data_IF_698228284476
#
_entry.id   IF_698228284476
#
_cell.length_a   1.000
_cell.length_b   1.000
_cell.length_c   1.000
_cell.angle_alpha   90.00
_cell.angle_beta   90.00
_cell.angle_gamma   90.00
#
_symmetry.space_group_name_H-M   'P 1'
#
loop_
_entity.id
_entity.type
_entity.pdbx_description
1 polymer ?
#
# COMPACT_ATOMS: atom_id res chain seq x y z
N UNK A 1 -3.79 13.90 17.74
CA UNK A 1 -2.87 14.00 16.85
C UNK A 1 -2.93 12.36 16.46
N UNK A 2 -2.10 10.95 17.72
CA UNK A 2 -2.18 10.14 17.40
C UNK A 2 -3.67 9.05 16.80
N UNK A 3 -4.41 9.64 17.77
CA UNK A 3 -5.59 8.75 17.33
C UNK A 3 -6.49 8.62 16.43
N UNK A 4 -6.34 9.96 15.22
CA UNK A 4 -6.27 10.40 13.87
C UNK A 4 -5.45 9.76 12.79
N UNK A 5 -4.65 9.94 13.34
CA UNK A 5 -3.29 8.91 12.54
C UNK A 5 -3.38 7.51 12.23
N UNK A 6 -3.86 6.76 13.42
CA UNK A 6 -4.50 5.52 13.58
C UNK A 6 -6.07 5.03 13.07
N UNK A 7 -6.63 6.17 12.87
CA UNK A 7 -8.07 5.80 11.94
C UNK A 7 -7.72 6.15 10.60
N UNK A 8 -6.89 6.55 10.34
CA UNK A 8 -6.72 6.98 9.02
C UNK A 8 -5.91 5.42 8.15
N UNK A 9 -5.03 5.36 8.94
CA UNK A 9 -4.31 3.84 8.78
C UNK A 9 -5.30 2.65 8.72
N UNK A 10 -6.04 2.41 9.58
CA UNK A 10 -7.20 1.63 9.84
C UNK A 10 -7.87 1.57 8.54
N UNK A 11 -8.52 3.23 8.49
CA UNK A 11 -9.27 3.24 6.89
C UNK A 11 -9.03 3.11 5.64
N UNK A 12 -7.13 2.83 5.46
CA UNK A 12 -6.79 2.53 4.68
C UNK A 12 -6.66 0.95 4.17
N UNK A 13 -6.42 0.36 5.58
CA UNK A 13 -6.28 -0.93 5.76
C UNK A 13 -7.04 -1.58 5.27
N UNK A 14 -8.39 -1.46 5.94
CA UNK A 14 -10.06 -1.99 5.44
C UNK A 14 -10.16 -1.87 3.84
N UNK A 15 -9.89 -0.67 3.15
CA UNK A 15 -9.88 -0.35 2.15
C UNK A 15 -9.37 -1.54 1.09
N UNK A 16 -7.79 -1.54 1.73
CA UNK A 16 -7.06 -2.50 1.13
C UNK A 16 -7.88 -3.87 1.49
N UNK A 17 -8.07 -4.40 2.10
CA UNK A 17 -8.76 -5.54 2.63
C UNK A 17 -10.20 -5.72 1.94
N UNK A 18 -11.11 -5.00 2.13
CA UNK A 18 -11.98 -4.70 1.14
C UNK A 18 -11.45 -5.15 -0.68
N UNK A 19 -10.72 -4.35 -0.84
CA UNK A 19 -9.99 -4.80 -2.36
C UNK A 19 -10.33 -5.78 -3.06
N UNK A 20 -9.80 -6.52 -2.04
CA UNK A 20 -9.10 -7.93 -2.27
C UNK A 20 -10.10 -9.07 -2.20
N UNK A 21 -10.86 -8.96 -1.29
CA UNK A 21 -12.11 -9.51 -0.45
C UNK A 21 -13.19 -9.97 -1.58
N UNK A 22 -13.54 -8.29 -2.04
CA UNK A 22 -14.52 -8.63 -3.33
C UNK A 22 -13.83 -8.16 -4.42
N UNK A 23 -12.81 -8.59 -5.27
CA UNK A 23 -11.78 -8.69 -6.43
C UNK A 23 -11.99 -7.30 -7.28
N UNK A 24 -11.55 -6.24 -6.33
CA UNK A 24 -12.14 -5.10 -6.96
C UNK A 24 -10.78 -4.27 -7.44
N UNK A 25 -10.46 -4.97 -8.38
CA UNK A 25 -9.11 -4.12 -8.98
C UNK A 25 -9.09 -2.54 -9.18
N UNK A 26 -10.33 -1.88 -9.55
CA UNK A 26 -9.75 -0.46 -9.63
C UNK A 26 -9.94 0.53 -8.08
N UNK A 27 -10.37 -0.21 -7.17
CA UNK A 27 -10.05 0.28 -5.90
C UNK A 27 -8.49 -0.42 -5.69
N UNK A 28 -8.33 -1.27 -5.66
CA UNK A 28 -6.64 -1.61 -4.92
C UNK A 28 -5.91 -0.87 -6.22
N UNK A 29 -5.77 -0.22 -7.59
CA UNK A 29 -5.18 0.13 -8.49
C UNK A 29 -4.29 0.93 -7.74
N UNK A 30 -5.98 2.47 -7.26
CA UNK A 30 -5.68 3.49 -6.53
C UNK A 30 -5.26 3.48 -5.39
N UNK A 31 -5.48 2.17 -4.70
CA UNK A 31 -4.46 2.45 -3.11
C UNK A 31 -3.29 2.08 -3.95
N UNK A 32 -2.53 1.92 -4.60
CA UNK A 32 -1.50 1.50 -4.99
C UNK A 32 -0.87 2.18 -5.94
N UNK A 33 -1.34 3.15 -6.34
CA UNK A 33 -0.69 4.51 -7.07
C UNK A 33 -0.28 5.79 -6.23
N UNK A 34 0.60 5.24 -5.51
CA UNK A 34 1.74 6.41 -4.54
C UNK A 34 1.63 7.40 -5.05
N UNK A 35 2.29 7.55 -6.33
CA UNK A 35 2.62 9.30 -7.57
C UNK A 35 1.56 9.37 -7.79
N UNK A 36 0.00 8.49 -7.29
CA UNK A 36 -1.23 9.52 -7.70
C UNK A 36 -1.41 11.31 -7.35
N UNK A 37 -0.91 11.66 -5.95
CA UNK A 37 -1.16 12.47 -5.34
C UNK A 37 -2.63 13.00 -4.94
N UNK A 38 -3.31 11.64 -4.55
CA UNK A 38 -4.46 11.67 -4.14
C UNK A 38 -5.10 11.94 -2.82
N UNK A 39 -5.87 12.70 -2.64
CA UNK A 39 -5.85 13.09 -1.18
C UNK A 39 -5.56 12.53 -0.08
N UNK A 40 -6.43 11.28 -0.35
CA UNK A 40 -6.48 9.89 0.81
C UNK A 40 -4.41 9.80 1.02
N UNK A 41 -3.91 9.24 -0.27
CA UNK A 41 -2.45 9.20 0.03
C UNK A 41 -1.70 9.90 0.85
N UNK A 42 -2.04 11.33 0.35
CA UNK A 42 -1.11 12.30 0.87
C UNK A 42 -1.44 12.20 2.55
N UNK A 43 -2.82 12.80 2.70
CA UNK A 43 -3.47 11.94 4.53
C UNK A 43 -2.79 10.95 4.91
N UNK A 44 -2.64 9.90 4.58
CA UNK A 44 -2.00 8.62 4.78
C UNK A 44 -0.80 8.86 5.01
N UNK A 45 0.23 9.45 4.17
CA UNK A 45 1.47 9.63 4.28
C UNK A 45 1.84 10.64 5.80
N UNK A 46 1.26 11.63 6.12
CA UNK A 46 0.97 12.34 7.06
C UNK A 46 0.83 11.46 8.21
N UNK A 47 -0.23 10.66 8.22
CA UNK A 47 -0.49 10.19 9.40
C UNK A 47 0.45 9.42 9.58
N UNK A 48 1.38 8.67 8.64
CA UNK A 48 2.12 7.33 8.48
C UNK A 48 3.55 7.98 9.56
N UNK A 49 3.96 9.24 9.18
CA UNK A 49 5.06 10.14 9.80
C UNK A 49 4.72 10.33 11.63
N UNK A 50 3.17 10.43 11.24
CA UNK A 50 2.83 10.85 13.11
C UNK A 50 2.79 9.60 13.74
N UNK A 51 2.69 8.37 13.16
CA UNK A 51 2.50 7.02 14.18
C UNK A 51 3.40 6.11 13.81
N UNK A 52 3.96 5.24 14.90
CA UNK A 52 5.38 4.52 14.73
C UNK A 52 5.01 3.54 14.71
N UNK A 53 4.05 2.99 15.24
CA UNK A 53 3.69 1.38 15.33
C UNK A 53 3.10 0.79 14.38
N UNK A 54 2.69 1.18 13.11
CA UNK A 54 2.51 0.68 11.77
C UNK A 54 2.03 -0.98 11.85
N UNK A 55 2.89 -1.17 12.18
CA UNK A 55 3.54 -3.03 12.18
C UNK A 55 2.60 -3.91 13.12
N UNK A 56 2.07 -3.00 14.37
CA UNK A 56 1.13 -3.80 15.13
C UNK A 56 -0.46 -3.36 14.44
N UNK A 57 -0.56 -2.25 14.21
CA UNK A 57 -1.83 -2.17 13.43
C UNK A 57 -2.17 -3.33 12.72
N UNK A 58 -1.15 -3.91 11.18
CA UNK A 58 -1.68 -4.86 10.37
C UNK A 58 -1.58 -6.19 11.24
N UNK A 59 -0.87 -6.77 12.17
CA UNK A 59 -0.92 -7.96 12.63
C UNK A 59 -2.07 -7.93 13.59
N UNK A 60 -2.79 -6.73 14.46
CA UNK A 60 -3.75 -6.71 15.30
C UNK A 60 -5.24 -7.26 14.25
N UNK A 61 -5.02 -6.62 12.84
CA UNK A 61 -5.99 -6.87 11.83
C UNK A 61 -6.50 -8.16 11.64
N UNK A 62 -7.41 -8.72 11.96
CA UNK A 62 -8.09 -9.95 11.70
C UNK A 62 -8.36 -10.48 9.96
N UNK A 63 -8.87 -9.24 9.35
CA UNK A 63 -8.68 -9.33 7.99
C UNK A 63 -7.37 -9.28 7.13
N UNK A 64 -6.09 -9.44 7.73
CA UNK A 64 -5.08 -9.28 6.80
C UNK A 64 -4.46 -10.71 7.10
N UNK A 65 -4.65 -11.58 6.47
CA UNK A 65 -4.30 -12.96 5.56
C UNK A 65 -2.09 -12.36 5.93
N UNK A 66 -1.22 -13.39 6.70
CA UNK A 66 -0.06 -12.62 6.90
C UNK A 66 0.64 -12.40 5.43
N UNK A 67 0.55 -13.01 4.36
CA UNK A 67 0.79 -12.23 2.79
C UNK A 67 0.02 -11.23 2.40
N UNK A 68 -1.30 -10.76 2.76
CA UNK A 68 -1.41 -9.53 2.41
C UNK A 68 -1.11 -8.04 3.24
N UNK A 69 -0.39 -8.85 4.69
CA UNK A 69 0.18 -8.34 5.28
C UNK A 69 1.76 -8.12 5.09
N UNK A 70 2.29 -8.61 4.21
CA UNK A 70 3.65 -8.66 3.99
C UNK A 70 3.53 -7.95 2.26
N UNK A 71 2.53 -7.42 2.10
CA UNK A 71 2.11 -6.56 0.37
C UNK A 71 2.15 -4.97 1.61
N UNK A 72 1.10 -5.32 2.01
CA UNK A 72 0.77 -3.82 3.03
C UNK A 72 2.01 -2.94 3.55
N UNK A 73 2.57 -3.59 4.32
CA UNK A 73 3.72 -3.17 5.54
C UNK A 73 4.89 -2.46 4.38
N UNK A 74 5.65 -2.62 3.51
CA UNK A 74 6.18 -2.21 2.37
C UNK A 74 5.76 -1.20 2.10
N UNK A 75 4.53 -1.57 1.45
CA UNK A 75 3.58 -0.25 0.70
C UNK A 75 3.15 1.09 1.62
N UNK A 76 2.98 0.81 2.88
CA UNK A 76 2.82 1.68 3.86
C UNK A 76 3.97 2.97 4.18
N UNK A 77 5.13 1.57 4.18
CA UNK A 77 6.60 2.45 4.42
C UNK A 77 7.35 3.35 2.82
N UNK A 78 6.85 2.75 1.58
CA UNK A 78 6.92 3.32 0.33
C UNK A 78 6.39 4.60 0.75
N UNK A 79 4.77 4.68 1.17
CA UNK A 79 4.12 6.51 0.86
C UNK A 79 4.46 7.14 1.48
N UNK A 80 5.21 6.70 2.91
CA UNK A 80 5.13 7.32 3.84
C UNK A 80 6.84 8.34 3.63
N UNK A 81 7.79 7.02 2.86
CA UNK A 81 8.86 7.95 2.34
C UNK A 81 8.60 8.46 1.05
N UNK A 82 7.69 8.33 0.36
CA UNK A 82 7.55 9.36 -1.20
C UNK A 82 7.27 10.45 -0.36
N UNK A 83 5.87 10.66 0.56
CA UNK A 83 5.36 11.65 1.12
C UNK A 83 6.92 12.68 1.93
N UNK A 84 7.95 11.64 2.24
CA UNK A 84 9.42 12.90 2.63
C UNK A 84 9.76 13.28 1.99
N UNK A 85 9.63 12.71 0.76
CA UNK A 85 10.87 12.93 -0.80
C UNK A 85 11.90 12.43 -0.75
N UNK A 86 11.96 10.83 0.16
CA UNK A 86 13.21 10.24 0.67
C UNK A 86 13.03 8.93 -0.61
N UNK A 87 13.05 9.71 -2.34
CA UNK A 87 12.87 8.34 -3.24
C UNK A 87 13.42 7.33 -3.37
N UNK A 88 14.52 6.88 -2.73
CA UNK A 88 15.27 5.72 -3.06
C UNK A 88 14.92 4.94 -1.97
N UNK A 89 14.85 5.32 -0.59
CA UNK A 89 13.94 4.45 0.45
C UNK A 89 12.17 4.14 0.00
N UNK A 90 11.87 4.87 -0.54
CA UNK A 90 10.33 4.97 -1.29
C UNK A 90 10.44 3.73 -2.24
N UNK A 91 11.35 3.47 -3.56
CA UNK A 91 11.53 2.80 -4.22
C UNK A 91 11.95 1.44 -3.30
N UNK A 92 13.13 1.13 -2.71
CA UNK A 92 13.39 0.17 -2.22
C UNK A 92 12.48 -0.68 -1.28
N UNK A 93 11.20 0.61 -0.78
CA UNK A 93 10.47 -0.36 0.15
C UNK A 93 8.99 -0.85 -1.11
N UNK A 94 9.03 0.12 -2.24
CA UNK A 94 7.89 -0.35 -3.19
C UNK A 94 8.44 -1.83 -4.05
N UNK A 95 9.31 -2.14 -4.28
CA UNK A 95 10.03 -3.49 -4.92
C UNK A 95 9.99 -4.48 -3.50
N UNK A 96 9.71 -4.53 -2.37
CA UNK A 96 9.34 -5.37 -1.67
C UNK A 96 7.93 -5.60 -1.47
N UNK A 97 7.20 -4.36 -1.66
CA UNK A 97 5.95 -4.71 -1.88
C UNK A 97 5.78 -5.69 -3.34
N UNK A 98 5.85 -5.09 -3.88
CA UNK A 98 5.79 -5.33 -5.24
C UNK A 98 5.92 -6.89 -5.45
N UNK A 99 6.81 -7.49 -5.12
CA UNK A 99 7.50 -9.12 -4.96
C UNK A 99 6.75 -9.77 -4.14
N UNK A 100 6.13 -9.25 -3.46
CA UNK A 100 4.90 -9.58 -2.23
C UNK A 100 3.45 -10.21 -3.36
N UNK A 101 3.16 -8.79 -3.68
CA UNK A 101 2.38 -8.87 -4.53
C UNK A 101 2.32 -9.61 -5.90
N UNK A 102 2.92 -9.22 -6.57
CA UNK A 102 3.26 -10.38 -7.66
C UNK A 102 3.43 -11.89 -7.24
N UNK A 103 3.62 -12.30 -5.83
CA UNK A 103 3.48 -13.89 -5.61
C UNK A 103 2.17 -14.03 -5.05
N UNK A 104 1.43 -13.08 -4.40
CA UNK A 104 -0.06 -13.19 -4.01
C UNK A 104 -0.87 -13.64 -5.32
N UNK A 105 -0.76 -12.19 -6.69
CA UNK A 105 -1.44 -12.28 -7.78
C UNK A 105 -1.05 -13.59 -8.73
N UNK A 106 -0.28 -14.20 -8.95
CA UNK A 106 -0.03 -15.57 -8.90
C UNK A 106 -1.00 -16.73 -8.48
N UNK A 107 -1.35 -16.39 -7.39
CA UNK A 107 -2.05 -17.42 -6.37
C UNK A 107 -3.46 -16.92 -6.55
N UNK A 108 -4.03 -16.29 -7.20
CA UNK A 108 -5.16 -15.66 -7.30
C UNK A 108 -5.75 -16.46 -8.53
N UNK A 109 -6.98 -17.18 -8.34
CA UNK A 109 -7.71 -17.56 -9.36
C UNK A 109 -8.00 -17.34 -11.10
N UNK A 110 -8.52 -15.85 -10.70
CA UNK A 110 -8.60 -14.71 -11.45
C UNK A 110 -8.16 -13.73 -11.78
N UNK A 111 -8.28 -12.91 -12.97
CA UNK A 111 -6.87 -11.73 -12.98
C UNK A 111 -7.15 -10.27 -12.88
N UNK A 112 -8.39 -10.92 -11.51
CA UNK A 112 -9.05 -9.25 -11.06
C UNK A 112 -8.22 -8.21 -10.92
N UNK A 113 -7.08 -8.44 -10.83
CA UNK A 113 -6.26 -7.48 -10.01
C UNK A 113 -5.55 -6.72 -11.33
N UNK A 114 -5.78 -7.20 -12.63
CA UNK A 114 -4.76 -6.92 -13.26
C UNK A 114 -4.45 -5.22 -13.87
N UNK A 115 -5.14 -4.32 -13.67
CA UNK A 115 -5.29 -3.25 -12.87
C UNK A 115 -4.31 -2.48 -12.19
N UNK A 116 -4.10 -3.23 -10.61
CA UNK A 116 -3.64 -3.23 -9.71
C UNK A 116 -2.33 -3.25 -10.49
N UNK A 117 -1.79 -4.83 -11.17
CA UNK A 117 -0.44 -4.64 -11.33
C UNK A 117 0.08 -3.79 -12.13
N UNK A 118 -1.07 -3.37 -13.29
CA UNK A 118 -0.27 -2.20 -14.11
C UNK A 118 0.09 -0.87 -13.49
N UNK A 119 -0.49 -0.77 -12.42
CA UNK A 119 -0.18 0.29 -11.21
C UNK A 119 1.26 0.17 -10.70
N UNK A 120 1.05 -1.03 -9.77
CA UNK A 120 2.84 -1.45 -9.47
C UNK A 120 3.83 -0.95 -10.33
N UNK A 121 3.74 -1.70 -11.55
CA UNK A 121 4.68 -1.76 -12.77
C UNK A 121 4.99 -0.08 -13.04
N UNK A 122 3.89 0.53 -12.90
CA UNK A 122 3.70 2.52 -13.75
C UNK A 122 4.44 2.79 -12.34
N UNK A 123 4.14 2.96 -10.93
CA UNK A 123 4.90 3.26 -9.96
C UNK A 123 6.17 3.01 -9.50
N UNK A 124 7.05 1.93 -9.91
CA UNK A 124 8.32 1.31 -9.75
C UNK A 124 9.25 2.25 -11.19
N UNK A 125 8.55 2.73 -12.37
CA UNK A 125 9.16 3.40 -13.50
C UNK A 125 9.16 4.51 -12.54
N UNK A 126 8.13 5.22 -12.24
CA UNK A 126 8.65 6.71 -11.86
C UNK A 126 9.00 6.87 -10.67
N UNK A 127 9.02 6.06 -10.13
CA UNK A 127 10.07 6.25 -8.50
C UNK A 127 11.31 5.50 -9.09
N UNK A 128 11.52 5.42 -10.00
CA UNK A 128 13.19 5.14 -10.78
C UNK A 128 13.84 5.74 -11.40
N UNK A 129 12.79 6.85 -12.19
CA UNK A 129 12.63 8.21 -12.97
C UNK A 129 13.21 9.30 -11.40
N UNK A 130 12.72 9.31 -10.37
CA UNK A 130 13.15 10.52 -9.52
C UNK A 130 14.16 10.48 -8.37
#
# INVERSE_FOLDING_TARGET
MAYESQRRINDYLNRFSDSITYEDGSSLKQLLSVSSNSHSLLSLGDALNNFQDVNRLIKQSDRFTQQVGEIVAPLLRCIQNYRAGNFVDAYGSLEKSANSFLQEFRSWESAWAMEALYAVAYEIRVLAER
#
